data_IF_509313305990
#
_entry.id   IF_509313305990
#
_cell.length_a   1.000
_cell.length_b   1.000
_cell.length_c   1.000
_cell.angle_alpha   90.00
_cell.angle_beta   90.00
_cell.angle_gamma   90.00
#
_symmetry.space_group_name_H-M   'P 1'
#
loop_
_entity.id
_entity.type
_entity.pdbx_description
1 polymer ?
#
# COMPACT_ATOMS: atom_id res chain seq x y z
N UNK A 1 -31.89 -0.40 -4.69
CA UNK A 1 -30.60 0.29 -4.87
C UNK A 1 -29.66 -0.90 -4.41
N UNK A 2 -28.40 -0.67 -4.96
CA UNK A 2 -27.04 -1.19 -4.33
C UNK A 2 -26.35 -0.18 -3.62
N UNK A 3 -26.30 -0.64 -2.08
CA UNK A 3 -25.60 0.66 -1.29
C UNK A 3 -24.07 0.27 -0.76
N UNK A 4 -23.40 -0.75 -1.35
CA UNK A 4 -22.17 -0.99 -0.99
C UNK A 4 -21.59 -1.12 -2.69
N UNK A 5 -20.32 -0.27 -1.85
CA UNK A 5 -19.34 -0.47 -3.76
C UNK A 5 -17.75 -0.77 -3.47
N UNK A 6 -17.87 -1.25 -4.34
CA UNK A 6 -16.13 -1.75 -4.30
C UNK A 6 -15.57 -1.61 -5.06
N UNK A 7 -14.00 -0.88 -5.42
CA UNK A 7 -13.66 -0.51 -6.60
C UNK A 7 -12.20 -1.11 -6.45
N UNK A 8 -11.92 -1.63 -7.77
CA UNK A 8 -10.64 -2.05 -8.99
C UNK A 8 -9.87 -1.21 -8.98
N UNK A 9 -8.74 -0.71 -8.34
CA UNK A 9 -7.73 0.09 -8.77
C UNK A 9 -6.55 -0.68 -9.70
N UNK A 10 -6.63 -0.47 -11.06
CA UNK A 10 -5.55 -1.06 -11.53
C UNK A 10 -4.97 0.65 -12.60
N UNK A 11 -3.45 0.65 -12.31
CA UNK A 11 -2.82 1.11 -13.11
C UNK A 11 -2.69 0.46 -14.77
N UNK A 12 -2.65 -0.30 -14.89
CA UNK A 12 -2.25 -1.31 -16.12
C UNK A 12 -3.45 -1.48 -17.23
N UNK A 13 -4.37 -0.49 -17.28
CA UNK A 13 -5.86 -0.48 -18.07
C UNK A 13 -5.51 -1.16 -19.02
N UNK A 14 -5.82 -1.99 -19.46
CA UNK A 14 -5.54 -2.49 -21.05
C UNK A 14 -5.35 -1.92 -21.88
N UNK A 15 -4.80 -1.11 -22.63
CA UNK A 15 -4.89 -0.54 -24.11
C UNK A 15 -5.65 -1.13 -25.10
N UNK A 16 -6.22 -1.14 -24.76
CA UNK A 16 -7.68 -2.33 -25.68
C UNK A 16 -7.29 -3.65 -25.52
N UNK A 17 -5.98 -4.08 -25.21
CA UNK A 17 -5.67 -6.00 -25.11
C UNK A 17 -5.94 -6.78 -24.05
N UNK A 18 -6.57 -6.17 -22.97
CA UNK A 18 -6.92 -6.98 -21.99
C UNK A 18 -8.54 -6.63 -21.83
N UNK A 19 -9.36 -7.40 -22.43
CA UNK A 19 -10.82 -7.02 -22.50
C UNK A 19 -11.39 -6.66 -20.78
N UNK A 20 -12.56 -5.46 -20.84
CA UNK A 20 -13.91 -6.15 -19.82
C UNK A 20 -13.66 -7.08 -18.84
N UNK A 21 -13.29 -8.03 -18.97
CA UNK A 21 -13.86 -9.30 -18.94
C UNK A 21 -12.51 -10.34 -17.85
N UNK A 22 -11.45 -9.73 -18.34
CA UNK A 22 -10.09 -10.49 -17.06
C UNK A 22 -9.73 -10.05 -15.96
N UNK A 23 -10.11 -8.85 -15.61
CA UNK A 23 -9.87 -8.98 -14.23
C UNK A 23 -11.27 -9.21 -12.62
N UNK A 24 -12.28 -9.89 -13.87
CA UNK A 24 -13.92 -10.19 -13.53
C UNK A 24 -13.45 -11.70 -12.66
N UNK A 25 -12.32 -12.43 -12.62
CA UNK A 25 -11.80 -13.30 -12.00
C UNK A 25 -11.66 -13.45 -10.58
N UNK A 26 -10.45 -11.87 -10.62
CA UNK A 26 -9.95 -11.78 -9.19
C UNK A 26 -10.60 -11.28 -8.24
N UNK A 27 -11.15 -10.14 -8.70
CA UNK A 27 -12.06 -9.25 -7.90
C UNK A 27 -13.38 -10.34 -7.45
N UNK A 28 -13.99 -10.87 -8.16
CA UNK A 28 -14.64 -11.87 -8.01
C UNK A 28 -14.20 -12.98 -6.77
N UNK A 29 -12.91 -13.54 -7.10
CA UNK A 29 -12.46 -14.22 -5.48
C UNK A 29 -12.35 -13.67 -4.31
N UNK A 30 -11.62 -12.91 -4.63
CA UNK A 30 -11.24 -11.73 -3.16
C UNK A 30 -12.86 -11.11 -2.94
N UNK A 31 -13.60 -11.09 -3.58
CA UNK A 31 -14.74 -10.74 -2.80
C UNK A 31 -16.19 -11.62 -2.64
N UNK A 32 -16.19 -13.39 -3.29
CA UNK A 32 -16.54 -14.73 -2.46
C UNK A 32 -15.63 -14.69 -1.15
N UNK A 33 -14.62 -14.26 -0.86
CA UNK A 33 -13.71 -14.93 -0.04
C UNK A 33 -14.19 -13.95 1.20
N UNK A 34 -14.41 -12.40 0.84
CA UNK A 34 -15.02 -11.48 1.88
C UNK A 34 -16.08 -12.19 2.08
N UNK A 35 -17.05 -12.47 1.28
CA UNK A 35 -18.41 -12.88 1.65
C UNK A 35 -18.39 -14.41 2.48
N UNK A 36 -17.63 -15.24 2.38
CA UNK A 36 -16.72 -16.48 3.24
C UNK A 36 -16.85 -16.18 4.65
N UNK A 37 -15.68 -15.43 4.98
CA UNK A 37 -15.44 -14.29 5.52
C UNK A 37 -16.80 -13.86 6.45
N UNK A 38 -17.45 -13.25 6.31
CA UNK A 38 -18.69 -12.23 6.96
C UNK A 38 -20.00 -13.77 7.67
N UNK A 39 -19.86 -14.79 6.54
CA UNK A 39 -21.10 -15.44 6.72
C UNK A 39 -20.37 -16.43 8.00
N UNK A 40 -18.90 -16.90 7.98
CA UNK A 40 -18.32 -16.98 9.43
C UNK A 40 -18.49 -16.53 10.49
N UNK A 41 -18.46 -15.16 10.16
CA UNK A 41 -18.47 -14.37 11.56
C UNK A 41 -20.33 -14.00 11.88
N UNK A 42 -21.10 -14.52 11.21
CA UNK A 42 -22.54 -14.88 11.39
C UNK A 42 -23.15 -12.82 10.64
N UNK A 43 -22.20 -12.36 9.91
CA UNK A 43 -22.99 -11.28 9.84
C UNK A 43 -23.58 -11.40 8.20
N UNK A 44 -24.60 -11.36 8.47
CA UNK A 44 -25.74 -10.67 6.65
C UNK A 44 -24.85 -10.35 5.64
N UNK A 45 -24.60 -10.85 4.61
CA UNK A 45 -23.38 -9.97 3.85
C UNK A 45 -23.76 -10.83 2.64
N UNK A 46 -24.72 -10.24 1.39
CA UNK A 46 -25.04 -11.00 0.31
C UNK A 46 -24.37 -10.03 -0.72
N UNK A 47 -24.24 -10.92 -1.65
CA UNK A 47 -23.49 -10.06 -2.78
C UNK A 47 -24.19 -9.50 -3.63
N UNK A 48 -25.99 -9.69 -4.26
CA UNK A 48 -26.34 -8.55 -5.18
C UNK A 48 -26.49 -6.95 -3.90
N UNK A 49 -26.19 -6.93 -3.14
CA UNK A 49 -25.84 -5.82 -2.74
C UNK A 49 -24.74 -5.10 -2.71
N UNK A 50 -23.94 -5.68 -3.60
CA UNK A 50 -22.75 -4.96 -3.67
C UNK A 50 -22.65 -4.67 -5.46
N UNK A 51 -21.58 -3.36 -5.80
CA UNK A 51 -21.53 -3.11 -6.72
C UNK A 51 -19.84 -3.59 -6.72
N UNK A 52 -19.41 -3.78 -8.24
CA UNK A 52 -18.15 -3.61 -8.47
C UNK A 52 -17.84 -3.10 -10.02
N UNK A 53 -17.13 -1.88 -9.90
CA UNK A 53 -16.27 -0.79 -11.08
C UNK A 53 -15.17 -1.01 -10.82
N UNK A 54 -14.46 -0.81 -11.97
CA UNK A 54 -12.90 -0.53 -12.70
C UNK A 54 -12.79 1.58 -12.15
N UNK A 55 -12.36 1.42 -11.09
CA UNK A 55 -12.23 2.98 -11.33
C UNK A 55 -10.92 3.72 -12.27
N UNK A 56 -11.63 4.92 -12.91
CA UNK A 56 -11.02 5.55 -13.25
C UNK A 56 -9.73 6.42 -12.26
N UNK A 57 -8.50 5.46 -12.97
CA UNK A 57 -7.25 6.49 -12.46
C UNK A 57 -6.08 6.47 -13.00
N UNK A 58 -5.47 7.13 -12.64
CA UNK A 58 -4.20 7.64 -13.31
C UNK A 58 -3.39 6.35 -13.97
N UNK A 59 -2.90 6.51 -14.98
CA UNK A 59 -2.50 4.91 -15.55
C UNK A 59 -1.13 4.79 -15.93
N UNK A 60 -0.38 3.35 -15.72
CA UNK A 60 1.25 3.38 -15.99
C UNK A 60 1.58 3.07 -17.47
N UNK A 61 2.45 3.61 -18.01
CA UNK A 61 3.27 3.71 -19.56
C UNK A 61 3.98 1.95 -19.29
N UNK A 62 4.55 1.71 -18.03
CA UNK A 62 5.05 0.46 -18.56
C UNK A 62 4.48 -0.64 -17.59
N UNK A 63 5.48 -1.74 -17.60
CA UNK A 63 4.65 -2.69 -16.71
C UNK A 63 5.48 -2.85 -15.24
N UNK A 64 6.73 -2.36 -14.66
CA UNK A 64 7.08 -2.32 -13.97
C UNK A 64 7.00 -1.52 -12.48
N UNK A 65 5.66 -0.78 -12.88
CA UNK A 65 5.33 0.34 -12.27
C UNK A 65 4.00 0.04 -11.17
N UNK A 66 3.02 -0.98 -11.34
CA UNK A 66 2.66 -1.50 -10.89
C UNK A 66 2.15 -1.68 -9.24
N UNK A 67 3.34 -1.71 -9.01
CA UNK A 67 3.70 -1.66 -7.22
C UNK A 67 3.55 0.11 -6.75
N UNK A 68 3.96 0.45 -7.63
CA UNK A 68 4.06 1.93 -6.74
C UNK A 68 2.81 2.62 -7.21
N UNK A 69 2.39 2.61 -8.29
CA UNK A 69 0.77 3.27 -8.45
C UNK A 69 -0.08 2.62 -7.48
N UNK A 70 -0.18 1.20 -7.30
CA UNK A 70 -0.61 0.76 -5.85
C UNK A 70 -0.50 1.64 -4.43
N UNK A 71 0.68 1.21 -4.18
CA UNK A 71 0.84 2.39 -3.26
C UNK A 71 0.53 3.73 -2.95
N UNK A 72 0.42 4.53 -4.22
CA UNK A 72 -0.39 5.91 -4.32
C UNK A 72 -1.61 5.98 -3.95
N UNK A 73 -2.41 4.47 -4.82
CA UNK A 73 -3.77 4.43 -4.69
C UNK A 73 -4.25 4.38 -3.15
N UNK A 74 -2.92 3.81 -2.42
CA UNK A 74 -3.48 3.52 -0.90
C UNK A 74 -3.63 4.97 -0.18
N UNK A 75 -2.29 6.09 -0.44
CA UNK A 75 -2.17 6.81 0.14
C UNK A 75 -3.61 7.36 -0.04
N UNK A 76 -4.41 7.70 -1.35
CA UNK A 76 -5.37 8.77 -1.96
C UNK A 76 -6.68 8.32 -1.03
N UNK A 77 -6.69 6.77 -0.58
CA UNK A 77 -7.80 6.33 -0.60
C UNK A 77 -7.64 6.31 0.89
N UNK A 78 -6.61 6.24 2.12
CA UNK A 78 -6.64 6.75 3.75
C UNK A 78 -6.41 8.22 3.71
N UNK A 79 -5.89 8.96 2.51
CA UNK A 79 -6.07 10.42 2.53
C UNK A 79 -7.46 11.00 2.81
N UNK A 80 -8.53 10.21 2.00
CA UNK A 80 -10.06 10.64 1.75
C UNK A 80 -9.73 11.44 1.06
N UNK A 81 -8.26 11.60 -0.32
CA UNK A 81 -8.35 12.44 -1.34
C UNK A 81 -9.75 11.62 -2.23
N UNK A 82 -10.27 12.41 -3.11
CA UNK A 82 -11.06 11.60 -4.63
C UNK A 82 -10.24 11.33 -4.98
N UNK A 83 -10.36 9.87 -5.53
CA UNK A 83 -10.32 9.18 -6.39
C UNK A 83 -9.60 10.01 -7.68
N UNK A 84 -10.80 10.62 -8.17
CA UNK A 84 -10.78 12.06 -9.28
C UNK A 84 -9.37 13.33 -9.20
N UNK A 85 -8.78 12.86 -7.69
CA UNK A 85 -7.66 13.87 -7.97
C UNK A 85 -6.46 13.63 -8.70
N UNK A 86 -6.79 13.93 -9.89
CA UNK A 86 -5.68 14.36 -10.93
C UNK A 86 -4.99 15.38 -10.60
N UNK A 87 -4.34 15.61 -9.39
CA UNK A 87 -3.28 16.24 -8.83
C UNK A 87 -2.18 15.90 -9.23
N UNK A 88 -1.55 16.78 -10.35
CA UNK A 88 -0.23 16.69 -11.04
C UNK A 88 0.41 15.12 -10.50
N UNK A 89 0.50 15.39 -9.62
CA UNK A 89 1.55 14.37 -8.62
C UNK A 89 1.45 12.97 -8.94
N UNK A 90 -0.13 12.67 -9.02
CA UNK A 90 0.06 10.91 -8.82
C UNK A 90 -0.03 10.20 -10.61
N UNK A 91 1.18 10.56 -11.43
CA UNK A 91 0.88 10.33 -12.83
C UNK A 91 2.37 9.75 -13.13
N UNK A 92 2.46 9.31 -13.87
CA UNK A 92 3.42 8.74 -14.88
C UNK A 92 4.72 9.60 -14.69
N UNK A 93 4.56 10.68 -15.06
CA UNK A 93 5.42 11.79 -14.66
C UNK A 93 6.19 12.09 -13.88
N UNK A 94 5.36 11.51 -12.87
CA UNK A 94 6.30 11.73 -11.35
C UNK A 94 6.64 10.57 -10.45
N UNK A 95 6.61 9.14 -11.26
CA UNK A 95 6.87 7.95 -11.02
C UNK A 95 8.22 7.53 -10.13
N UNK A 96 8.98 8.15 -10.99
CA UNK A 96 10.63 8.17 -10.45
C UNK A 96 11.08 8.90 -9.24
N UNK A 97 10.36 10.10 -8.96
CA UNK A 97 10.86 10.68 -7.86
C UNK A 97 9.92 9.68 -6.65
N UNK A 98 8.45 9.59 -7.11
CA UNK A 98 7.57 8.81 -6.10
C UNK A 98 8.50 7.62 -5.76
N UNK A 99 9.07 6.48 -6.51
CA UNK A 99 10.12 5.66 -6.31
C UNK A 99 10.99 6.14 -5.60
N UNK A 100 11.52 7.21 -5.51
CA UNK A 100 12.69 7.91 -4.55
C UNK A 100 12.51 8.26 -2.84
N UNK A 101 10.90 8.42 -3.36
CA UNK A 101 10.25 8.93 -1.99
C UNK A 101 9.95 7.26 -1.19
N UNK A 102 9.27 6.56 -1.85
CA UNK A 102 9.57 5.53 -1.31
C UNK A 102 10.21 4.94 -0.37
N UNK A 103 11.06 4.61 -1.36
CA UNK A 103 12.53 3.91 -0.96
C UNK A 103 13.30 5.38 0.54
N UNK A 104 13.26 6.14 0.27
CA UNK A 104 13.64 7.24 1.49
C UNK A 104 12.64 7.01 3.06
N UNK A 105 11.71 7.11 2.33
CA UNK A 105 10.57 6.51 3.41
C UNK A 105 10.69 5.42 4.62
N UNK A 106 10.97 4.10 3.57
CA UNK A 106 11.42 3.16 3.95
C UNK A 106 12.68 2.81 4.95
N UNK A 107 13.55 3.44 4.24
CA UNK A 107 15.07 3.89 5.55
C UNK A 107 14.98 4.71 6.51
N UNK A 108 14.32 5.61 6.52
CA UNK A 108 14.01 6.65 7.49
C UNK A 108 13.29 5.69 8.38
N UNK A 109 12.22 5.01 8.18
CA UNK A 109 11.23 4.18 9.04
C UNK A 109 11.94 3.41 9.46
N UNK A 110 12.66 2.50 8.94
CA UNK A 110 14.02 1.65 9.45
C UNK A 110 14.69 1.63 10.18
N UNK A 111 15.75 3.02 10.03
CA UNK A 111 16.49 3.91 11.19
C UNK A 111 15.79 4.30 12.53
N UNK A 112 14.70 4.57 12.27
CA UNK A 112 13.80 5.22 13.71
C UNK A 112 13.53 3.91 14.47
N UNK A 113 13.61 2.67 14.15
CA UNK A 113 13.00 1.31 14.63
C UNK A 113 14.41 0.88 15.12
N UNK A 114 15.42 0.94 14.41
CA UNK A 114 16.44 0.55 14.91
C UNK A 114 17.29 1.70 15.70
N UNK A 115 17.12 2.78 16.21
CA UNK A 115 17.97 4.06 16.47
C UNK A 115 17.82 3.84 18.04
N UNK A 116 16.23 3.29 18.43
CA UNK A 116 16.82 2.90 19.85
C UNK A 116 17.81 1.56 20.42
N UNK A 117 17.59 0.97 19.65
CA UNK A 117 18.80 -0.53 19.86
C UNK A 117 19.89 0.18 19.85
N UNK A 118 20.42 0.64 18.47
CA UNK A 118 21.77 1.36 18.30
C UNK A 118 22.64 1.82 19.02
N UNK A 119 21.61 3.21 19.95
CA UNK A 119 21.59 4.05 21.10
C UNK A 119 21.80 3.00 22.72
N UNK A 120 21.36 2.32 22.33
CA UNK A 120 21.36 1.46 23.65
C UNK A 120 22.48 0.66 23.99
N UNK A 121 22.89 0.03 22.37
CA UNK A 121 24.19 -0.68 22.42
C UNK A 121 24.95 0.05 22.42
N UNK A 122 25.44 1.28 22.28
CA UNK A 122 26.23 2.51 22.41
C UNK A 122 26.51 2.80 23.69
N UNK A 123 25.70 3.03 24.79
CA UNK A 123 25.42 3.26 26.34
C UNK A 123 26.11 1.86 26.68
N UNK A 124 25.30 0.69 26.40
CA UNK A 124 26.01 -0.80 27.24
C UNK A 124 27.74 -0.58 26.77
N UNK A 125 27.95 -0.30 25.78
CA UNK A 125 29.43 -0.34 25.19
C UNK A 125 30.64 0.72 26.19
N UNK A 126 29.85 1.86 26.32
CA UNK A 126 30.41 2.60 27.09
C UNK A 126 30.95 2.39 28.76
N UNK A 127 29.21 1.82 29.05
CA UNK A 127 29.20 1.59 30.39
C UNK A 127 30.61 0.42 30.93
N UNK A 128 30.61 -0.90 29.94
CA UNK A 128 31.41 -1.80 29.83
C UNK A 128 33.21 -1.28 30.46
N UNK A 129 33.33 -0.20 28.94
CA UNK A 129 34.85 -0.01 29.44
C UNK A 129 35.13 0.68 30.99
N UNK A 130 34.56 1.93 31.32
CA UNK A 130 34.45 2.00 32.29
C UNK A 130 34.19 1.34 33.61
N UNK A 131 33.34 0.06 33.62
CA UNK A 131 33.52 -0.92 34.30
C UNK A 131 35.01 -1.64 34.49
N UNK A 132 35.44 -1.53 33.24
CA UNK A 132 37.27 -2.52 33.05
C UNK A 132 37.94 -1.78 33.33
N UNK A 133 38.28 0.01 33.21
CA UNK A 133 38.76 1.18 33.70
C UNK A 133 39.16 1.09 35.32
N UNK A 134 37.51 0.88 35.88
CA UNK A 134 38.09 0.16 37.43
C UNK A 134 38.61 -0.70 38.21
N UNK A 135 38.53 -1.62 37.79
CA UNK A 135 39.25 -3.17 37.86
C UNK A 135 40.73 -3.23 37.75
N UNK A 136 41.10 -2.09 37.20
CA UNK A 136 42.67 -2.06 36.83
C UNK A 136 43.19 -1.28 37.39
N UNK A 137 42.65 -0.82 38.99
CA UNK A 137 43.32 0.27 40.11
C UNK A 137 43.26 -0.60 41.33
#
# INVERSE_FOLDING_TARGET
>A
MKNRKTFLLDSQKPNGRVAKEDHGPVGKVIFEYVIEFFKEQRVDCKLDEWEFSIADVPQQFGNDDCGVFACLYMELRVGHLPVECKNSWHKQEHVEEQRTQIAANLLLWNYNGHKNAIIQKAKDWSMQKEKGKKKAK
#
